data_IF_347460422637
#
_entry.id   IF_347460422637
#
_cell.length_a   1.000
_cell.length_b   1.000
_cell.length_c   1.000
_cell.angle_alpha   90.00
_cell.angle_beta   90.00
_cell.angle_gamma   90.00
#
_symmetry.space_group_name_H-M   'P 1'
#
loop_
_entity.id
_entity.type
_entity.pdbx_description
1 polymer ?
#
# COMPACT_ATOMS: atom_id res chain seq x y z
N UNK A 1 -29.48 33.59 11.35
CA UNK A 1 -28.23 33.59 10.22
C UNK A 1 -28.28 31.36 10.13
N UNK A 2 -28.37 30.85 9.17
CA UNK A 2 -27.69 29.83 9.39
C UNK A 2 -26.18 29.56 9.29
N UNK A 3 -25.62 28.98 9.94
CA UNK A 3 -23.96 29.11 10.11
C UNK A 3 -23.99 27.71 9.00
N UNK A 4 -23.65 27.91 7.62
CA UNK A 4 -23.17 27.26 6.87
C UNK A 4 -21.65 26.54 6.79
N UNK A 5 -21.71 25.56 7.66
CA UNK A 5 -20.55 25.41 8.79
C UNK A 5 -19.61 24.26 7.31
N UNK A 6 -19.43 25.04 6.17
CA UNK A 6 -18.66 24.93 5.43
C UNK A 6 -17.33 23.94 5.72
N UNK A 7 -16.98 24.21 7.07
CA UNK A 7 -16.16 23.21 7.21
C UNK A 7 -15.68 21.78 6.47
N UNK A 8 -14.38 21.34 5.46
CA UNK A 8 -14.51 20.58 4.87
C UNK A 8 -14.15 18.81 5.40
N UNK A 9 -15.45 18.73 5.42
CA UNK A 9 -15.73 17.30 6.73
C UNK A 9 -14.83 16.04 5.88
N UNK A 10 -14.12 15.20 6.69
CA UNK A 10 -13.62 14.15 5.68
C UNK A 10 -15.34 12.84 5.32
N UNK A 11 -14.62 12.66 4.52
CA UNK A 11 -15.95 11.85 4.33
C UNK A 11 -15.65 10.11 4.56
N UNK A 12 -16.23 9.05 4.97
CA UNK A 12 -16.08 7.73 5.15
C UNK A 12 -16.15 7.38 3.63
N UNK A 13 -15.05 6.72 3.15
CA UNK A 13 -15.34 6.12 2.14
C UNK A 13 -14.40 4.79 2.35
N UNK A 14 -14.63 3.72 2.72
CA UNK A 14 -13.98 2.50 3.32
C UNK A 14 -13.93 1.71 1.55
N UNK A 15 -14.91 1.60 0.19
CA UNK A 15 -14.38 1.57 -0.63
C UNK A 15 -13.16 1.81 -1.47
N UNK A 16 -13.01 3.13 -1.81
CA UNK A 16 -11.81 3.62 -2.07
C UNK A 16 -10.48 3.34 -1.51
N UNK A 17 -10.42 2.97 0.02
CA UNK A 17 -9.62 2.37 1.46
C UNK A 17 -8.97 0.91 0.57
N UNK A 18 -10.34 0.31 -0.06
CA UNK A 18 -9.78 -0.77 -0.07
C UNK A 18 -9.22 -1.03 -1.71
N UNK A 19 -10.19 0.28 -2.99
CA UNK A 19 -9.48 -0.01 -3.99
C UNK A 19 -8.06 0.56 -3.94
N UNK A 20 -7.37 1.48 -2.97
CA UNK A 20 -5.91 2.24 -2.99
C UNK A 20 -5.27 0.59 -2.74
N UNK A 21 -5.79 -0.15 -1.71
CA UNK A 21 -4.80 -1.68 -1.51
C UNK A 21 -4.88 -2.37 -2.97
N UNK A 22 -6.02 -2.77 -3.48
CA UNK A 22 -6.10 -3.74 -4.71
C UNK A 22 -5.04 -2.64 -6.17
N UNK A 23 -5.06 -2.14 -5.99
CA UNK A 23 -4.42 -1.65 -6.76
C UNK A 23 -2.89 -1.59 -6.71
N UNK A 24 -2.49 -1.80 -6.07
CA UNK A 24 -1.22 -2.17 -5.55
C UNK A 24 -0.81 -3.71 -6.36
N UNK A 25 -1.73 -4.31 -6.94
CA UNK A 25 -2.12 -5.80 -7.64
C UNK A 25 -1.33 -4.99 -9.54
N UNK A 26 -1.64 -3.95 -9.75
CA UNK A 26 -1.09 -3.57 -10.96
C UNK A 26 0.59 -3.61 -11.22
N UNK A 27 1.11 -3.87 -10.11
CA UNK A 27 3.01 -4.52 -9.78
C UNK A 27 3.08 -5.44 -10.73
N UNK A 28 1.60 -6.66 -10.73
CA UNK A 28 1.76 -8.03 -11.69
C UNK A 28 1.59 -7.94 -12.87
N UNK A 29 1.23 -6.57 -13.04
CA UNK A 29 0.76 -6.49 -14.94
C UNK A 29 1.96 -5.62 -15.78
N UNK A 30 2.02 -4.76 -14.75
CA UNK A 30 2.34 -3.23 -15.05
C UNK A 30 4.25 -3.27 -14.79
N UNK A 31 4.69 -4.13 -13.62
CA UNK A 31 5.83 -3.68 -13.32
C UNK A 31 6.20 -3.00 -12.09
N UNK A 32 5.22 -1.90 -12.30
CA UNK A 32 5.64 -0.39 -11.61
C UNK A 32 4.21 0.31 -10.87
N UNK A 33 3.21 -0.15 -11.25
CA UNK A 33 1.88 0.43 -11.26
C UNK A 33 1.31 0.34 -9.83
N UNK A 34 1.74 -0.55 -8.86
CA UNK A 34 1.16 -0.64 -7.65
C UNK A 34 1.76 -0.11 -6.44
N UNK A 35 3.10 0.73 -7.23
CA UNK A 35 3.14 2.23 -6.09
C UNK A 35 2.54 3.66 -6.93
N UNK A 36 2.73 3.31 -8.07
CA UNK A 36 2.33 4.76 -8.95
C UNK A 36 1.08 5.26 -8.67
N UNK A 37 -0.07 3.98 -8.74
CA UNK A 37 -1.34 4.45 -8.60
C UNK A 37 -2.23 4.26 -7.25
N UNK A 38 -1.76 3.84 -6.27
CA UNK A 38 -2.06 4.63 -4.82
C UNK A 38 -1.32 5.55 -4.21
N UNK A 39 -0.17 5.73 -4.66
CA UNK A 39 0.53 7.13 -4.60
C UNK A 39 -0.32 8.51 -5.44
N UNK A 40 -0.91 8.26 -6.50
CA UNK A 40 -1.69 9.01 -7.03
C UNK A 40 -3.30 9.39 -6.31
N UNK A 41 -3.76 8.09 -5.84
CA UNK A 41 -5.28 8.15 -5.09
C UNK A 41 -5.15 8.79 -3.76
N UNK A 42 -3.72 8.16 -3.09
CA UNK A 42 -3.65 8.77 -1.84
C UNK A 42 -3.53 10.59 -1.51
N UNK A 43 -2.42 10.81 -2.70
CA UNK A 43 -2.01 12.02 -2.72
C UNK A 43 -3.38 13.18 -2.82
N UNK A 44 -4.35 13.07 -3.54
CA UNK A 44 -5.64 13.69 -4.07
C UNK A 44 -6.62 13.06 -3.15
N UNK A 45 -6.71 11.88 -2.01
CA UNK A 45 -7.72 12.29 -1.27
C UNK A 45 -7.54 11.55 0.42
N UNK A 46 -6.11 12.18 0.60
CA UNK A 46 -5.72 12.05 2.08
C UNK A 46 -6.37 12.93 2.86
N UNK A 47 -6.37 14.41 2.75
CA UNK A 47 -6.95 15.01 3.60
C UNK A 47 -8.76 14.74 3.51
N UNK A 48 -9.52 14.13 2.59
CA UNK A 48 -11.05 14.03 2.02
C UNK A 48 -11.50 13.19 2.93
N UNK A 49 -10.64 11.56 2.94
CA UNK A 49 -10.93 10.46 3.41
C UNK A 49 -10.91 9.55 5.11
N UNK A 50 -11.58 9.60 5.55
CA UNK A 50 -11.14 9.20 7.06
C UNK A 50 -10.06 8.27 6.47
N UNK A 51 -9.32 7.78 7.35
CA UNK A 51 -8.15 6.87 7.19
C UNK A 51 -7.60 6.85 6.24
N UNK A 52 -7.92 7.19 4.98
CA UNK A 52 -6.64 7.37 3.45
C UNK A 52 -5.38 7.60 3.92
N UNK A 53 -5.00 8.53 4.98
CA UNK A 53 -3.87 8.92 5.16
C UNK A 53 -3.46 7.76 6.01
N UNK A 54 -3.50 6.81 6.53
CA UNK A 54 -3.14 5.89 7.38
C UNK A 54 -2.69 4.65 6.54
N UNK A 55 -3.65 4.52 5.58
CA UNK A 55 -3.62 3.36 4.83
C UNK A 55 -2.71 3.99 3.62
N UNK A 56 -2.64 5.24 2.84
CA UNK A 56 -1.56 5.67 2.13
C UNK A 56 -0.04 5.52 2.91
N UNK A 57 0.12 5.98 3.75
CA UNK A 57 1.39 5.97 4.08
C UNK A 57 1.66 4.18 4.30
N UNK A 58 0.84 3.31 4.89
CA UNK A 58 1.16 2.01 5.09
C UNK A 58 1.37 1.29 3.79
N UNK A 59 0.57 1.67 2.75
CA UNK A 59 0.83 1.05 1.24
C UNK A 59 2.33 1.65 0.66
N UNK A 60 2.71 3.04 0.61
CA UNK A 60 3.78 3.34 0.16
C UNK A 60 5.12 2.48 0.93
N UNK A 61 4.95 2.88 2.23
CA UNK A 61 6.13 1.91 3.41
C UNK A 61 6.13 0.49 2.99
N UNK A 62 4.90 -0.21 2.57
CA UNK A 62 5.15 -1.61 2.02
C UNK A 62 5.61 -1.45 0.46
N UNK A 63 5.36 -0.96 -0.25
CA UNK A 63 5.87 -0.80 -2.03
C UNK A 63 7.17 -0.51 -1.71
N UNK A 64 7.63 0.54 -0.98
CA UNK A 64 9.07 0.61 -1.22
C UNK A 64 10.04 -0.13 -0.19
N UNK A 65 9.59 -0.96 0.71
CA UNK A 65 9.91 -1.95 1.18
C UNK A 65 10.22 -3.34 0.40
N UNK A 66 9.19 -3.52 -0.48
CA UNK A 66 9.29 -4.62 -1.40
C UNK A 66 10.50 -4.37 -2.83
N UNK A 67 10.86 -3.08 -2.82
CA UNK A 67 11.29 -2.76 -3.96
C UNK A 67 13.20 -2.48 -3.08
N UNK A 68 13.33 -2.57 -2.30
CA UNK A 68 14.29 -2.11 -1.61
C UNK A 68 14.49 -4.05 -1.24
N UNK A 69 13.73 -4.73 -0.84
CA UNK A 69 13.75 -6.43 -0.51
C UNK A 69 14.10 -6.98 -1.98
N UNK A 70 13.77 -6.61 -2.99
CA UNK A 70 13.56 -6.97 -3.98
C UNK A 70 15.06 -6.77 -4.60
N UNK A 71 15.80 -5.12 -4.70
CA UNK A 71 17.01 -5.10 -4.69
C UNK A 71 18.13 -5.92 -4.29
N UNK A 72 18.05 -6.32 -2.75
CA UNK A 72 18.66 -6.66 -2.11
C UNK A 72 18.46 -8.19 -2.50
N UNK A 73 17.71 -8.87 -3.19
CA UNK A 73 17.63 -10.21 -3.42
C UNK A 73 18.58 -10.42 -5.11
N UNK A 74 18.99 -9.17 -5.76
CA UNK A 74 19.70 -9.41 -7.13
C UNK A 74 20.99 -9.89 -6.80
N UNK A 75 21.93 -9.47 -5.79
CA UNK A 75 23.08 -9.73 -5.68
C UNK A 75 23.17 -11.05 -4.65
N UNK A 76 21.91 -11.62 -3.74
CA UNK A 76 21.68 -12.92 -2.90
C UNK A 76 21.58 -13.42 -3.81
N UNK A 77 21.15 -13.73 -5.00
CA UNK A 77 21.20 -14.87 -6.04
C UNK A 77 22.81 -15.54 -6.51
N UNK A 78 23.94 -14.76 -6.00
CA UNK A 78 24.93 -15.12 -6.51
C UNK A 78 25.16 -15.95 -4.94
N UNK A 79 24.95 -16.09 -3.89
CA UNK A 79 24.76 -16.83 -2.57
C UNK A 79 23.69 -18.14 -3.11
N UNK A 80 24.43 -19.21 -3.65
CA UNK A 80 23.54 -20.14 -4.47
C UNK A 80 22.31 -20.28 -4.19
N UNK A 81 22.11 -19.29 -4.68
CA UNK A 81 20.72 -18.87 -5.78
C UNK A 81 19.59 -18.67 -4.53
N UNK A 82 20.12 -18.10 -3.20
CA UNK A 82 19.28 -17.49 -1.68
C UNK A 82 18.48 -16.40 -2.85
N UNK A 83 18.63 -15.63 -3.07
CA UNK A 83 17.68 -14.52 -4.19
C UNK A 83 16.97 -14.41 -4.63
N UNK A 84 16.54 -16.08 -5.55
CA UNK A 84 15.56 -16.36 -5.96
C UNK A 84 14.55 -16.86 -5.22
N UNK A 85 14.71 -17.77 -4.16
CA UNK A 85 13.65 -17.81 -3.16
C UNK A 85 13.32 -16.27 -2.27
N UNK A 86 14.12 -15.73 -2.24
CA UNK A 86 13.53 -14.11 -1.59
C UNK A 86 12.68 -13.54 -2.72
N UNK A 87 12.99 -13.58 -3.94
CA UNK A 87 11.90 -12.93 -4.74
C UNK A 87 11.11 -13.95 -4.75
N UNK A 88 10.66 -14.69 -4.89
CA UNK A 88 9.36 -15.66 -5.08
C UNK A 88 8.65 -15.59 -3.63
N UNK A 89 9.49 -15.07 -2.55
CA UNK A 89 8.37 -14.88 -1.29
C UNK A 89 8.10 -13.16 -1.41
N UNK A 90 8.76 -13.22 -1.72
CA UNK A 90 8.55 -11.33 -2.35
C UNK A 90 7.13 -11.33 -3.34
N UNK A 91 7.63 -11.76 -4.27
CA UNK A 91 6.26 -12.56 -4.99
C UNK A 91 4.93 -13.20 -4.37
N UNK A 92 4.66 -13.73 -3.93
CA UNK A 92 3.70 -14.21 -2.50
C UNK A 92 3.16 -12.99 -1.39
N UNK A 93 3.91 -12.59 -0.63
CA UNK A 93 3.61 -11.82 -0.28
C UNK A 93 3.38 -10.39 -0.51
N UNK A 94 3.94 -9.96 -1.61
CA UNK A 94 3.37 -8.59 -2.29
C UNK A 94 1.94 -8.79 -3.27
N UNK A 95 1.36 -10.17 -3.00
CA UNK A 95 0.02 -10.15 -4.02
C UNK A 95 -0.97 -10.60 -2.63
N UNK A 96 -0.42 -11.30 -1.27
CA UNK A 96 -1.69 -11.48 0.05
C UNK A 96 -1.79 -10.29 0.50
N UNK A 97 -0.86 -9.54 0.82
CA UNK A 97 -0.55 -8.34 1.79
C UNK A 97 -1.70 -7.18 1.88
N UNK A 98 -1.29 -6.65 -0.17
CA UNK A 98 -2.93 -5.93 -0.48
C UNK A 98 -4.39 -6.35 -0.15
N UNK A 99 -4.34 -7.58 -0.33
CA UNK A 99 -5.19 -8.38 -0.43
C UNK A 99 -6.14 -8.42 1.27
N UNK A 100 -5.17 -8.69 2.15
CA UNK A 100 -5.09 -8.75 3.36
C UNK A 100 -5.68 -7.29 4.21
N UNK A 101 -4.81 -6.42 3.25
CA UNK A 101 -5.16 -5.05 4.03
C UNK A 101 -6.48 -4.19 2.86
N UNK A 102 -6.95 -4.44 2.06
CA UNK A 102 -7.82 -4.63 1.57
C UNK A 102 -9.43 -4.67 2.41
N UNK A 103 -9.17 -6.36 2.79
CA UNK A 103 -10.08 -6.83 3.86
C UNK A 103 -10.06 -6.13 4.80
N UNK A 104 -9.32 -5.91 5.67
CA UNK A 104 -8.95 -4.62 6.84
C UNK A 104 -9.46 -3.38 6.36
N UNK A 105 -9.65 -3.02 5.45
CA UNK A 105 -9.91 -1.90 4.66
C UNK A 105 -11.80 -1.92 5.07
N UNK A 106 -12.40 -2.77 4.78
CA UNK A 106 -13.39 -2.74 4.21
C UNK A 106 -14.19 -3.17 5.96
N UNK A 107 -13.73 -3.74 6.76
CA UNK A 107 -14.20 -4.03 7.65
C UNK A 107 -13.79 -2.67 9.03
N UNK A 108 -13.61 -1.63 8.25
CA UNK A 108 -12.80 -0.23 9.33
C UNK A 108 -11.59 -0.53 9.90
N UNK A 109 -11.19 -1.52 9.55
CA UNK A 109 -9.88 -1.92 10.45
C UNK A 109 -8.22 -1.03 10.28
N UNK A 110 -7.12 -0.25 10.75
CA UNK A 110 -5.79 -0.28 10.63
C UNK A 110 -5.45 -1.33 9.43
N UNK A 111 -4.51 -0.67 8.37
CA UNK A 111 -4.04 -1.86 7.94
C UNK A 111 -2.56 -2.34 8.52
N UNK A 112 -2.17 -3.85 8.20
CA UNK A 112 -1.00 -3.96 8.52
C UNK A 112 -0.05 -3.64 8.13
N UNK A 113 1.53 -3.50 9.22
CA UNK A 113 2.27 -3.26 9.39
C UNK A 113 3.63 -4.48 9.17
N UNK A 114 3.20 -5.50 9.24
CA UNK A 114 3.90 -6.59 8.64
C UNK A 114 4.81 -6.43 7.97
N UNK A 115 5.82 -6.61 7.79
CA UNK A 115 7.01 -7.05 6.93
C UNK A 115 7.69 -5.47 6.06
N UNK A 116 6.66 -4.33 6.36
CA UNK A 116 7.22 -2.94 5.92
C UNK A 116 8.17 -2.35 6.86
N UNK A 117 9.19 -1.69 6.24
CA UNK A 117 10.21 -0.59 7.13
C UNK A 117 9.04 0.93 7.03
N UNK A 118 8.99 1.60 7.86
CA UNK A 118 8.26 2.95 8.07
C UNK A 118 9.11 4.34 7.21
N UNK A 119 9.31 4.58 6.59
CA UNK A 119 10.05 5.68 5.71
C UNK A 119 9.10 7.06 5.96
N UNK A 120 7.54 6.91 6.21
CA UNK A 120 6.70 7.77 6.50
C UNK A 120 5.70 7.53 8.01
N UNK A 121 5.88 8.26 9.00
CA UNK A 121 5.19 7.78 10.07
C UNK A 121 3.44 8.99 10.32
#
# INVERSE_FOLDING_TARGET
MEVVNNGNSMRVDNSLLVITHLTQLLTYITGFGGLIVPLIIWANSKDKVVGMDEHGKAIINFQLSLIIYAILAIPAILLLGLGIIILIFLGIFGFVLPIVNAVKASNGESPSYFGMIRFLS
#
